data_IF_259832794465
#
_entry.id   IF_259832794465
#
_cell.length_a   1.000
_cell.length_b   1.000
_cell.length_c   1.000
_cell.angle_alpha   90.00
_cell.angle_beta   90.00
_cell.angle_gamma   90.00
#
_symmetry.space_group_name_H-M   'P 1'
#
loop_
_entity.id
_entity.type
_entity.pdbx_description
1 polymer ?
#
# COMPACT_ATOMS: atom_id res chain seq x y z
N UNK A 1 -30.74 6.14 33.44
CA UNK A 1 -31.32 5.50 32.67
C UNK A 1 -30.07 4.77 31.62
N UNK A 2 -29.67 3.45 32.39
CA UNK A 2 -28.57 2.90 31.23
C UNK A 2 -29.26 2.73 29.66
N UNK A 3 -28.82 3.29 29.11
CA UNK A 3 -28.48 3.04 27.54
C UNK A 3 -27.99 1.47 27.32
N UNK A 4 -28.91 0.53 27.23
CA UNK A 4 -28.22 -0.96 26.58
C UNK A 4 -27.79 -0.51 25.40
N UNK A 5 -26.47 -0.52 25.67
CA UNK A 5 -25.32 -0.42 24.09
C UNK A 5 -26.22 -2.06 23.29
N UNK A 6 -26.76 -1.19 22.39
CA UNK A 6 -27.29 -2.60 21.23
C UNK A 6 -25.96 -3.09 20.42
N UNK A 7 -24.95 -3.39 21.17
CA UNK A 7 -23.83 -3.28 20.57
C UNK A 7 -22.50 -4.02 20.84
N UNK A 8 -22.49 -5.70 20.89
CA UNK A 8 -21.51 -6.55 21.16
C UNK A 8 -19.82 -6.46 20.76
N UNK A 9 -19.15 -6.34 21.02
CA UNK A 9 -18.02 -6.71 21.10
C UNK A 9 -17.50 -8.33 20.51
N UNK A 10 -16.60 -8.87 20.36
CA UNK A 10 -16.45 -10.49 19.61
C UNK A 10 -14.91 -10.15 19.20
N UNK A 11 -13.81 -10.87 19.69
CA UNK A 11 -12.69 -11.23 19.10
C UNK A 11 -12.29 -12.39 19.75
N UNK A 12 -10.70 -12.54 18.93
CA UNK A 12 -9.94 -13.83 19.19
C UNK A 12 -10.63 -14.71 18.07
N UNK A 13 -9.58 -15.93 17.84
CA UNK A 13 -9.43 -17.17 17.03
C UNK A 13 -11.10 -18.27 16.84
N UNK A 14 -12.12 -17.69 16.27
CA UNK A 14 -13.41 -18.32 16.68
C UNK A 14 -14.02 -18.14 14.86
N UNK A 15 -15.12 -18.57 14.58
CA UNK A 15 -15.81 -18.65 13.15
C UNK A 15 -16.93 -17.67 13.18
N UNK A 16 -17.24 -17.00 14.27
CA UNK A 16 -18.13 -16.22 14.26
C UNK A 16 -17.46 -14.59 14.12
N UNK A 17 -16.36 -14.62 14.79
CA UNK A 17 -15.36 -13.34 14.42
C UNK A 17 -14.96 -13.58 13.27
N UNK A 18 -14.38 -14.62 12.51
CA UNK A 18 -14.01 -14.95 10.96
C UNK A 18 -15.22 -14.75 9.89
N UNK A 19 -16.25 -15.01 10.70
CA UNK A 19 -17.21 -14.61 9.48
C UNK A 19 -17.59 -13.32 9.49
N UNK A 20 -18.03 -12.52 10.34
CA UNK A 20 -18.43 -11.34 10.57
C UNK A 20 -17.35 -10.14 10.25
N UNK A 21 -15.52 -10.68 10.26
CA UNK A 21 -14.96 -9.85 10.00
C UNK A 21 -15.16 -10.45 8.42
N UNK A 22 -14.54 -11.30 7.93
CA UNK A 22 -14.79 -11.00 6.45
C UNK A 22 -15.93 -10.44 5.25
N UNK A 23 -17.02 -11.07 5.82
CA UNK A 23 -17.87 -9.96 5.51
C UNK A 23 -18.22 -8.63 5.37
N UNK A 24 -17.60 -7.80 6.17
CA UNK A 24 -18.08 -6.34 6.62
C UNK A 24 -17.92 -5.61 5.34
N UNK A 25 -16.57 -5.53 4.79
CA UNK A 25 -16.10 -5.12 3.29
C UNK A 25 -17.53 -4.98 2.53
N UNK A 26 -17.57 -5.95 1.86
CA UNK A 26 -18.62 -6.09 0.87
C UNK A 26 -20.19 -5.10 1.40
N UNK A 27 -20.39 -5.46 2.31
CA UNK A 27 -21.40 -4.47 2.52
C UNK A 27 -21.46 -2.67 2.85
N UNK A 28 -20.23 -2.24 3.06
CA UNK A 28 -19.70 -0.92 3.04
C UNK A 28 -19.11 -0.55 1.79
N UNK A 29 -18.87 -1.13 0.87
CA UNK A 29 -18.25 -0.88 -0.15
C UNK A 29 -19.05 -1.01 -1.50
N UNK A 30 -19.11 0.05 -2.30
CA UNK A 30 -19.41 -0.55 -3.65
C UNK A 30 -18.22 -1.42 -4.37
N UNK A 31 -19.18 -2.05 -5.43
CA UNK A 31 -18.03 -2.99 -5.99
C UNK A 31 -16.59 -1.88 -6.65
N UNK A 32 -16.59 -1.10 -7.25
CA UNK A 32 -15.46 -0.35 -7.58
C UNK A 32 -14.83 0.80 -6.64
N UNK A 33 -15.49 0.35 -5.60
CA UNK A 33 -14.49 0.96 -4.48
C UNK A 33 -13.76 -0.27 -3.73
N UNK A 34 -14.30 -1.23 -3.50
CA UNK A 34 -14.12 -2.14 -2.71
C UNK A 34 -12.70 -3.08 -3.44
N UNK A 35 -11.48 -2.49 -1.97
CA UNK A 35 -10.17 -3.11 -2.60
C UNK A 35 -9.80 -4.13 -1.50
N UNK A 36 -11.19 -4.91 -0.96
CA UNK A 36 -10.86 -6.17 0.20
C UNK A 36 -9.83 -7.28 -0.84
N UNK A 37 -8.87 -7.85 -0.44
CA UNK A 37 -7.91 -9.00 -0.88
C UNK A 37 -8.69 -10.20 -0.13
N UNK A 38 -9.90 -10.72 -0.12
CA UNK A 38 -10.30 -11.99 0.90
C UNK A 38 -9.35 -12.90 1.10
N UNK A 39 -8.80 -13.54 -0.13
CA UNK A 39 -8.07 -14.24 0.27
C UNK A 39 -6.61 -14.17 0.74
N UNK A 40 -6.34 -13.05 1.17
CA UNK A 40 -5.28 -13.00 1.95
C UNK A 40 -5.60 -12.60 3.33
N UNK A 41 -6.45 -11.95 3.89
CA UNK A 41 -7.60 -11.72 4.97
C UNK A 41 -7.62 -13.13 5.33
N UNK A 42 -8.44 -13.87 4.56
CA UNK A 42 -8.75 -15.28 4.62
C UNK A 42 -7.56 -16.23 5.51
N UNK A 43 -6.33 -16.17 4.61
CA UNK A 43 -5.18 -16.76 5.37
C UNK A 43 -4.49 -16.02 6.19
N UNK A 44 -4.57 -14.61 7.07
CA UNK A 44 -4.07 -14.44 7.58
C UNK A 44 -5.05 -14.96 9.39
N UNK A 45 -6.21 -14.73 8.79
CA UNK A 45 -7.19 -15.58 10.00
C UNK A 45 -6.87 -16.87 10.70
N UNK A 46 -6.52 -17.43 9.10
CA UNK A 46 -6.09 -18.89 9.36
C UNK A 46 -4.79 -19.49 9.64
N UNK A 47 -3.94 -18.56 9.78
CA UNK A 47 -2.26 -18.54 9.84
C UNK A 47 -1.34 -19.19 9.07
N UNK A 48 -2.20 -18.89 7.39
CA UNK A 48 -2.06 -19.66 6.65
C UNK A 48 -1.18 -18.72 5.50
N UNK A 49 -1.05 -17.62 5.89
CA UNK A 49 -0.47 -16.64 5.21
C UNK A 49 0.98 -16.82 5.34
N UNK A 50 1.94 -16.10 4.50
CA UNK A 50 3.25 -16.71 4.56
C UNK A 50 4.49 -15.71 5.08
N UNK A 51 3.41 -14.25 5.19
CA UNK A 51 3.90 -13.55 6.50
C UNK A 51 3.55 -14.07 8.15
N UNK A 52 2.55 -14.99 8.49
CA UNK A 52 2.20 -15.09 9.74
C UNK A 52 2.73 -15.47 10.26
N UNK A 53 4.34 -16.22 10.31
CA UNK A 53 5.04 -16.39 11.01
C UNK A 53 5.82 -15.38 11.90
N UNK A 54 5.94 -14.27 11.23
CA UNK A 54 6.81 -12.97 11.94
C UNK A 54 6.19 -12.24 13.09
N UNK A 55 4.30 -12.46 13.30
CA UNK A 55 3.62 -11.98 14.09
C UNK A 55 2.36 -12.59 14.46
N UNK A 56 1.97 -12.02 15.87
CA UNK A 56 0.68 -12.44 15.70
C UNK A 56 -0.80 -11.56 15.84
N UNK A 57 -1.82 -11.97 15.33
CA UNK A 57 -3.05 -11.46 15.20
C UNK A 57 -4.00 -11.28 16.32
N UNK A 58 -5.03 -10.88 16.31
CA UNK A 58 -6.14 -10.76 17.35
C UNK A 58 -7.14 -9.99 16.64
N UNK A 59 -8.17 -10.82 16.00
CA UNK A 59 -9.14 -10.31 14.97
C UNK A 59 -10.41 -9.57 16.23
N UNK A 60 -11.01 -8.29 15.88
CA UNK A 60 -11.84 -8.40 16.66
C UNK A 60 -13.19 -7.46 15.72
N UNK A 61 -14.70 -7.84 15.88
CA UNK A 61 -15.91 -7.34 15.33
C UNK A 61 -16.81 -6.78 16.38
N UNK A 62 -17.36 -6.03 15.84
CA UNK A 62 -18.67 -5.41 16.42
C UNK A 62 -20.19 -5.63 16.50
N UNK A 63 -20.16 -6.55 16.44
CA UNK A 63 -22.13 -6.70 16.45
C UNK A 63 -23.11 -5.81 16.59
N UNK A 64 -23.90 -5.91 15.98
CA UNK A 64 -25.09 -5.78 16.73
C UNK A 64 -26.47 -6.65 16.68
N UNK A 65 -26.67 -6.07 18.30
CA UNK A 65 -27.54 -7.50 19.06
C UNK A 65 -29.14 -8.03 17.94
N UNK A 66 -29.67 -6.79 17.54
CA UNK A 66 -30.89 -6.93 17.52
C UNK A 66 -30.51 -7.09 16.07
N UNK A 67 -29.55 -6.98 14.75
CA UNK A 67 -29.85 -7.52 13.42
C UNK A 67 -28.80 -8.71 13.54
N UNK A 68 -28.25 -9.22 13.98
CA UNK A 68 -27.12 -9.96 14.45
C UNK A 68 -25.66 -9.58 13.28
N UNK A 69 -25.98 -8.78 12.48
CA UNK A 69 -24.64 -8.14 11.91
C UNK A 69 -23.60 -7.35 12.32
N UNK A 70 -22.25 -7.71 11.30
CA UNK A 70 -21.09 -7.11 11.58
C UNK A 70 -21.45 -5.76 11.34
N UNK A 71 -20.95 -4.37 12.65
CA UNK A 71 -20.61 -3.16 12.54
C UNK A 71 -19.24 -2.75 12.07
N UNK A 72 -18.66 -3.19 12.82
CA UNK A 72 -17.18 -3.11 12.54
C UNK A 72 -16.68 -3.41 12.68
N UNK A 73 -14.98 -3.71 12.53
CA UNK A 73 -13.86 -4.58 12.05
C UNK A 73 -12.81 -3.90 12.53
N UNK A 74 -11.46 -4.64 12.94
CA UNK A 74 -10.23 -3.96 13.46
C UNK A 74 -9.69 -5.25 13.48
N UNK A 75 -8.19 -5.62 12.89
CA UNK A 75 -7.41 -6.54 13.19
C UNK A 75 -6.10 -5.95 13.92
N UNK A 76 -5.96 -6.33 15.40
CA UNK A 76 -4.27 -6.53 16.24
C UNK A 76 -3.37 -7.47 16.11
N UNK A 77 -2.05 -6.47 15.45
CA UNK A 77 -1.24 -7.12 15.38
C UNK A 77 0.13 -7.07 16.20
N UNK A 78 0.98 -8.26 16.30
CA UNK A 78 2.21 -8.15 17.37
C UNK A 78 3.28 -8.52 16.76
N UNK A 79 4.27 -7.81 16.41
CA UNK A 79 5.49 -8.49 16.83
C UNK A 79 6.10 -8.49 17.63
N UNK A 80 6.81 -9.98 17.70
CA UNK A 80 7.53 -10.27 19.25
C UNK A 80 8.38 -9.28 19.74
N UNK A 81 8.85 -8.31 18.94
CA UNK A 81 10.00 -7.69 19.09
C UNK A 81 9.41 -5.80 19.37
N UNK A 82 8.08 -5.65 19.08
CA UNK A 82 7.76 -4.63 19.05
C UNK A 82 6.94 -4.39 20.58
N UNK A 83 7.51 -2.57 20.70
CA UNK A 83 6.51 -2.28 22.34
C UNK A 83 5.23 -1.79 21.39
N UNK A 84 5.03 -1.62 20.38
CA UNK A 84 4.13 -0.95 19.89
C UNK A 84 3.28 -2.06 19.33
N UNK A 85 2.01 -1.98 19.40
CA UNK A 85 0.61 -2.79 18.47
C UNK A 85 0.30 -2.25 17.54
N UNK A 86 0.21 -3.07 16.25
CA UNK A 86 -0.20 -2.66 15.03
C UNK A 86 -2.20 -2.66 15.25
N UNK A 87 -2.93 -1.60 14.39
CA UNK A 87 -4.21 -1.76 14.29
C UNK A 87 -4.55 -1.91 12.74
N UNK A 88 -5.17 -2.71 12.17
CA UNK A 88 -5.17 -2.52 10.39
C UNK A 88 -6.58 -2.70 10.32
N UNK A 89 -7.28 -3.07 9.39
CA UNK A 89 -8.41 -3.51 8.33
C UNK A 89 -9.66 -2.78 9.19
N UNK A 90 -9.47 -1.70 9.57
CA UNK A 90 -10.06 -0.89 10.33
C UNK A 90 -11.55 -0.82 9.35
N UNK A 91 -12.71 -1.34 9.77
CA UNK A 91 -14.02 -0.66 9.21
C UNK A 91 -14.83 -0.34 10.31
N UNK A 92 -15.99 0.63 9.59
CA UNK A 92 -17.23 0.97 10.72
C UNK A 92 -18.57 1.45 9.90
N UNK A 93 -19.65 1.04 10.40
CA UNK A 93 -20.46 1.61 9.29
C UNK A 93 -20.73 3.52 10.01
N UNK A 94 -19.66 3.90 10.45
CA UNK A 94 -20.26 5.44 10.57
C UNK A 94 -20.45 6.39 12.14
N UNK A 95 -20.83 5.31 12.85
CA UNK A 95 -21.18 5.49 14.27
C UNK A 95 -19.87 5.67 15.09
N UNK A 96 -20.05 6.83 15.90
CA UNK A 96 -18.87 7.37 17.00
C UNK A 96 -18.72 6.30 17.91
N UNK A 97 -19.87 5.78 18.60
CA UNK A 97 -20.40 5.48 19.79
C UNK A 97 -19.85 3.72 19.21
N UNK A 98 -19.86 3.05 18.31
CA UNK A 98 -19.36 1.72 17.78
C UNK A 98 -17.61 1.84 17.86
N UNK A 99 -17.01 3.10 16.89
CA UNK A 99 -15.93 2.90 16.82
C UNK A 99 -14.98 3.36 17.94
N UNK A 100 -15.74 3.92 19.38
CA UNK A 100 -15.03 4.39 20.81
C UNK A 100 -14.92 2.74 20.84
N UNK A 101 -16.28 1.84 20.91
CA UNK A 101 -16.21 0.99 21.74
C UNK A 101 -15.14 -0.54 21.40
N UNK A 102 -15.00 -0.10 20.01
CA UNK A 102 -14.05 -1.32 19.25
C UNK A 102 -12.86 -1.24 19.76
N UNK A 103 -12.18 0.46 19.47
CA UNK A 103 -11.01 1.14 19.89
C UNK A 103 -10.36 1.06 21.07
N UNK A 104 -11.63 1.02 21.85
CA UNK A 104 -11.47 0.98 23.61
C UNK A 104 -10.79 -0.35 23.83
N UNK A 105 -11.77 -1.09 23.26
CA UNK A 105 -11.46 -2.64 23.61
C UNK A 105 -10.19 -3.11 23.11
N UNK A 106 -9.64 -2.20 21.98
CA UNK A 106 -8.47 -2.81 21.41
C UNK A 106 -7.16 -2.14 22.32
N UNK A 107 -7.80 -1.07 22.94
CA UNK A 107 -6.45 -0.26 23.85
C UNK A 107 -6.17 -1.30 24.81
N UNK A 108 -7.55 -1.61 25.62
CA UNK A 108 -7.72 -2.07 26.60
C UNK A 108 -6.64 -4.13 26.59
N UNK A 109 -7.19 -4.29 25.10
CA UNK A 109 -6.14 -5.66 24.77
C UNK A 109 -4.73 -5.62 25.04
N UNK A 110 -4.21 -4.44 24.05
CA UNK A 110 -2.87 -4.05 23.58
C UNK A 110 -2.50 -3.81 24.69
N UNK A 111 -2.64 -3.25 25.54
CA UNK A 111 -2.05 -2.82 27.02
C UNK A 111 -2.04 -3.65 27.67
N UNK A 112 -3.00 -4.37 28.23
CA UNK A 112 -2.63 -5.90 28.91
C UNK A 112 -1.86 -7.04 28.30
N UNK A 113 -1.42 -6.59 27.11
CA UNK A 113 -0.48 -7.49 26.35
C UNK A 113 0.72 -6.70 26.78
N UNK A 114 0.96 -5.56 27.31
CA UNK A 114 2.21 -5.28 27.56
C UNK A 114 2.58 -4.27 26.66
N UNK A 115 2.13 -3.83 25.44
CA UNK A 115 2.08 -3.25 24.51
C UNK A 115 1.72 -1.31 24.84
N UNK A 116 2.89 -0.38 24.61
CA UNK A 116 2.51 0.85 25.49
C UNK A 116 2.05 2.29 23.92
N UNK A 117 1.86 1.71 22.56
CA UNK A 117 1.43 2.62 22.20
C UNK A 117 0.35 1.61 20.69
N UNK A 118 -0.50 2.04 19.88
CA UNK A 118 -1.29 1.52 19.00
C UNK A 118 -0.28 2.33 17.45
N UNK A 119 -0.27 1.21 16.73
CA UNK A 119 0.56 2.57 15.71
C UNK A 119 -0.98 1.81 14.07
N UNK A 120 -1.44 2.49 13.41
CA UNK A 120 -1.96 2.17 11.91
C UNK A 120 -3.06 3.24 11.33
N UNK A 121 -3.29 2.86 10.32
CA UNK A 121 -4.07 1.52 9.98
C UNK A 121 -2.81 1.03 9.36
N UNK A 122 -2.15 -0.52 9.99
CA UNK A 122 -1.45 -1.57 9.16
C UNK A 122 -2.02 -2.42 8.78
N UNK A 123 -2.40 -3.61 8.26
CA UNK A 123 -3.01 -4.21 7.50
C UNK A 123 -2.18 -5.74 7.91
N UNK A 124 -1.73 -5.84 9.12
CA UNK A 124 -1.11 -6.60 9.94
C UNK A 124 0.63 -6.26 9.58
N UNK A 125 0.75 -6.25 8.24
CA UNK A 125 1.93 -5.93 7.80
C UNK A 125 2.42 -4.98 6.59
N UNK A 126 3.60 -4.02 6.68
CA UNK A 126 3.73 -3.39 5.64
C UNK A 126 3.71 -3.75 4.65
N UNK A 127 4.31 -5.21 4.24
CA UNK A 127 3.98 -5.84 3.09
C UNK A 127 2.59 -6.19 2.40
N UNK A 128 2.20 -5.69 3.34
CA UNK A 128 0.20 -5.96 2.78
C UNK A 128 -0.32 -4.75 2.31
N UNK A 129 -0.77 -4.24 3.31
CA UNK A 129 -1.52 -2.59 3.23
C UNK A 129 -1.28 -1.70 4.63
N UNK A 130 -0.85 -0.64 4.61
CA UNK A 130 -0.75 0.34 5.27
C UNK A 130 -1.23 1.92 4.88
N UNK A 131 -1.67 2.78 5.49
CA UNK A 131 -2.02 4.12 5.41
C UNK A 131 -3.58 4.09 5.34
N UNK A 132 -4.12 5.25 6.29
CA UNK A 132 -5.62 6.20 6.01
C UNK A 132 -5.70 6.77 5.00
N UNK A 133 -6.48 6.93 3.75
CA UNK A 133 -6.98 7.74 2.86
C UNK A 133 -7.53 9.06 3.69
N UNK A 134 -7.46 10.40 3.15
CA UNK A 134 -8.06 11.24 3.90
C UNK A 134 -8.72 12.37 3.05
N UNK A 135 -8.30 12.30 1.78
CA UNK A 135 -9.01 13.00 0.60
C UNK A 135 -9.54 12.15 -0.70
N UNK A 136 -10.09 13.38 -1.35
CA UNK A 136 -10.17 12.78 -3.18
C UNK A 136 -11.32 11.19 -3.59
N UNK A 137 -11.98 11.30 -2.12
CA UNK A 137 -13.21 9.98 -2.26
C UNK A 137 -14.47 9.85 -3.53
N UNK A 138 -14.13 10.96 -4.11
CA UNK A 138 -15.22 11.15 -5.53
C UNK A 138 -14.41 10.01 -6.25
N UNK A 139 -13.23 9.91 -6.30
CA UNK A 139 -12.06 8.78 -7.45
C UNK A 139 -12.14 7.64 -6.81
N UNK A 140 -12.34 6.82 -8.15
CA UNK A 140 -12.00 5.08 -8.03
C UNK A 140 -10.78 4.95 -7.45
N UNK A 141 -10.06 3.71 -6.56
CA UNK A 141 -8.85 3.64 -5.86
C UNK A 141 -8.29 3.13 -7.31
N UNK A 142 -7.38 3.90 -7.13
CA UNK A 142 -6.06 3.30 -8.20
C UNK A 142 -5.18 2.06 -7.68
N UNK A 143 -4.67 0.81 -8.43
CA UNK A 143 -4.18 -0.10 -8.21
C UNK A 143 -3.11 -0.03 -6.93
N UNK A 144 -2.97 -0.84 -5.68
CA UNK A 144 -2.34 -0.84 -5.07
C UNK A 144 -2.65 0.63 -3.62
N UNK A 145 -3.83 1.80 -4.01
CA UNK A 145 -4.00 2.53 -3.15
C UNK A 145 -4.87 1.94 -2.07
N UNK A 146 -4.43 1.95 -0.93
CA UNK A 146 -5.18 2.33 0.47
C UNK A 146 -6.51 3.08 0.38
N UNK A 147 -7.66 1.93 0.29
CA UNK A 147 -8.87 2.89 0.22
C UNK A 147 -9.68 2.68 1.25
N UNK A 148 -10.25 3.31 2.18
CA UNK A 148 -11.19 3.48 3.04
C UNK A 148 -12.66 4.42 2.72
N UNK A 149 -13.54 4.45 3.99
CA UNK A 149 -14.52 5.35 3.64
C UNK A 149 -13.90 6.96 4.43
N UNK A 150 -14.74 7.91 3.80
CA UNK A 150 -14.23 9.19 3.97
C UNK A 150 -14.21 10.12 5.65
N UNK A 151 -15.14 9.17 6.30
CA UNK A 151 -15.47 9.51 7.81
C UNK A 151 -14.46 8.99 8.66
N UNK A 152 -13.63 7.62 8.23
CA UNK A 152 -12.59 7.02 9.00
C UNK A 152 -11.86 8.25 9.82
N UNK A 153 -11.17 8.87 9.25
CA UNK A 153 -9.93 10.07 9.84
C UNK A 153 -10.69 10.63 11.07
N UNK A 154 -12.00 10.80 10.85
CA UNK A 154 -12.45 11.72 11.92
C UNK A 154 -12.97 10.28 13.33
N UNK A 155 -13.68 9.49 12.92
CA UNK A 155 -13.75 8.66 13.95
C UNK A 155 -11.89 8.24 14.76
N UNK A 156 -11.16 7.76 14.02
CA UNK A 156 -9.78 7.80 14.88
C UNK A 156 -9.24 8.58 15.31
N UNK A 157 -9.35 10.37 14.75
CA UNK A 157 -9.11 11.42 15.55
C UNK A 157 -9.83 11.23 16.64
N UNK A 158 -11.18 11.29 16.73
CA UNK A 158 -11.63 11.72 17.60
C UNK A 158 -12.10 10.65 18.87
N UNK A 159 -11.22 9.32 18.78
CA UNK A 159 -10.91 7.99 19.26
C UNK A 159 -9.51 8.32 20.07
N UNK A 160 -8.79 9.37 19.57
CA UNK A 160 -7.50 10.16 20.39
C UNK A 160 -6.38 9.59 19.42
N UNK A 161 -6.79 9.24 18.36
CA UNK A 161 -5.09 9.20 17.54
C UNK A 161 -5.00 10.19 16.55
N UNK A 162 -3.15 10.24 16.62
CA UNK A 162 -2.70 11.70 16.20
C UNK A 162 -2.07 10.98 14.80
N UNK A 163 -1.88 11.99 14.17
CA UNK A 163 -0.70 11.81 12.66
C UNK A 163 0.52 11.45 13.16
N UNK A 164 0.96 10.47 12.34
CA UNK A 164 2.52 9.82 12.94
C UNK A 164 3.22 10.49 12.04
N UNK A 165 2.97 9.82 10.72
CA UNK A 165 3.49 10.13 9.35
C UNK A 165 2.66 10.95 8.44
N UNK A 166 2.52 11.67 7.76
CA UNK A 166 1.87 12.14 5.76
C UNK A 166 2.77 11.54 5.06
N UNK A 167 1.84 11.04 3.71
CA UNK A 167 1.59 10.51 2.82
C UNK A 167 1.10 10.81 1.36
N UNK A 168 1.74 11.24 -0.01
CA UNK A 168 1.32 11.69 -0.67
C UNK A 168 1.21 10.84 -2.17
N UNK A 169 0.32 11.09 -2.87
CA UNK A 169 0.38 10.69 -4.51
C UNK A 169 -0.18 11.68 -5.02
N UNK A 170 0.65 11.81 -6.09
CA UNK A 170 0.72 13.20 -7.25
C UNK A 170 -0.14 12.71 -8.22
N UNK A 171 -1.09 13.09 -8.76
CA UNK A 171 -1.44 13.07 -10.05
C UNK A 171 -0.67 14.16 -11.51
N UNK A 172 -0.24 13.02 -12.26
CA UNK A 172 0.13 13.75 -13.36
C UNK A 172 -0.48 13.60 -14.64
N UNK A 173 -1.04 15.19 -15.39
CA UNK A 173 -1.60 15.10 -16.67
C UNK A 173 -0.50 13.96 -17.77
N UNK A 174 -1.31 13.97 -18.98
CA UNK A 174 0.05 13.58 -20.31
C UNK A 174 0.52 14.57 -20.08
N UNK A 175 1.71 13.83 -20.53
CA UNK A 175 3.07 14.80 -20.91
C UNK A 175 3.27 14.60 -22.03
N UNK A 176 3.22 16.21 -22.46
CA UNK A 176 3.27 16.83 -24.21
C UNK A 176 4.98 16.10 -24.27
N UNK A 177 4.83 15.64 -25.89
CA UNK A 177 6.26 15.64 -26.71
C UNK A 177 7.53 16.28 -26.33
N UNK A 178 7.11 17.63 -26.41
CA UNK A 178 8.02 19.31 -26.12
C UNK A 178 8.16 19.57 -24.86
N UNK A 179 7.55 18.28 -23.60
CA UNK A 179 8.00 18.98 -22.39
C UNK A 179 9.39 18.66 -22.08
N UNK A 180 9.98 19.38 -21.35
CA UNK A 180 11.67 19.29 -21.02
C UNK A 180 12.13 19.35 -19.78
N UNK A 181 12.86 18.62 -19.18
CA UNK A 181 12.85 18.56 -17.89
C UNK A 181 14.84 18.24 -17.96
N UNK A 182 15.27 19.60 -18.09
CA UNK A 182 16.74 19.84 -18.16
C UNK A 182 17.82 19.05 -17.36
N UNK A 183 17.33 19.03 -16.02
CA UNK A 183 17.95 18.75 -14.63
C UNK A 183 17.98 16.85 -14.89
N UNK A 184 16.82 16.53 -15.39
CA UNK A 184 16.77 15.04 -15.45
C UNK A 184 17.66 14.41 -17.09
N UNK A 185 17.33 15.34 -18.12
CA UNK A 185 18.23 14.63 -18.75
C UNK A 185 19.83 15.01 -18.93
N UNK A 186 19.81 15.97 -18.34
CA UNK A 186 21.74 16.54 -17.89
C UNK A 186 22.08 15.27 -16.99
N UNK A 187 21.42 14.99 -16.09
CA UNK A 187 21.75 14.01 -14.89
C UNK A 187 21.46 12.18 -16.02
N UNK A 188 20.57 12.39 -16.67
CA UNK A 188 20.21 10.80 -17.45
C UNK A 188 21.87 10.63 -18.45
N UNK A 189 21.78 11.60 -18.80
CA UNK A 189 23.68 12.16 -19.68
C UNK A 189 25.04 11.82 -18.78
N UNK A 190 24.87 12.21 -17.71
CA UNK A 190 26.00 12.03 -16.19
C UNK A 190 26.01 10.90 -16.27
N UNK A 191 25.29 9.77 -16.16
CA UNK A 191 25.11 8.64 -15.79
C UNK A 191 25.61 7.90 -16.78
N UNK A 192 24.77 7.85 -18.24
CA UNK A 192 25.32 7.49 -19.37
C UNK A 192 26.78 7.19 -19.45
N UNK A 193 27.52 8.58 -19.42
CA UNK A 193 28.95 9.01 -19.79
C UNK A 193 29.79 8.24 -18.60
N UNK A 194 29.13 7.84 -17.75
CA UNK A 194 29.93 7.10 -16.29
C UNK A 194 29.98 5.99 -16.56
N UNK A 195 29.33 5.26 -17.42
CA UNK A 195 29.10 3.78 -17.57
C UNK A 195 27.74 3.58 -16.67
N UNK A 196 26.81 4.00 -16.71
CA UNK A 196 25.79 2.94 -15.80
C UNK A 196 24.81 2.66 -17.64
N UNK A 197 24.23 1.82 -17.05
CA UNK A 197 22.66 1.30 -18.34
C UNK A 197 21.93 1.17 -17.00
N UNK A 198 20.91 2.43 -18.03
CA UNK A 198 19.11 1.69 -17.70
C UNK A 198 18.30 1.10 -18.69
N UNK A 199 17.70 -0.03 -18.50
CA UNK A 199 16.85 -0.66 -19.26
C UNK A 199 15.74 -1.28 -18.80
N UNK A 200 15.11 -1.60 -19.63
CA UNK A 200 14.41 -2.34 -19.27
C UNK A 200 14.47 -4.19 -18.95
N UNK A 201 13.98 -4.40 -18.02
CA UNK A 201 14.07 -5.88 -18.30
C UNK A 201 13.29 -7.19 -19.07
N UNK A 202 14.67 -8.21 -19.06
CA UNK A 202 13.82 -9.00 -20.27
C UNK A 202 12.84 -9.66 -19.18
N UNK A 203 11.19 -10.99 -20.01
CA UNK A 203 10.80 -11.13 -18.85
C UNK A 203 10.83 -12.63 -18.29
N UNK A 204 12.10 -13.06 -19.53
CA UNK A 204 13.25 -14.28 -18.63
C UNK A 204 13.89 -14.19 -17.05
N UNK A 205 14.40 -12.71 -17.61
CA UNK A 205 15.46 -12.30 -15.91
C UNK A 205 14.74 -12.37 -14.88
N UNK A 206 13.34 -12.42 -14.68
CA UNK A 206 12.47 -11.80 -13.91
C UNK A 206 12.67 -12.09 -12.59
N UNK A 207 12.77 -13.27 -11.95
CA UNK A 207 13.40 -14.43 -10.74
C UNK A 207 14.97 -13.07 -10.27
N UNK A 208 15.80 -13.23 -11.20
CA UNK A 208 17.23 -12.15 -11.19
C UNK A 208 16.79 -10.94 -10.51
N UNK A 209 15.70 -10.23 -11.28
CA UNK A 209 15.68 -8.84 -11.44
C UNK A 209 15.23 -8.55 -9.97
N UNK A 210 13.96 -9.55 -9.60
CA UNK A 210 13.04 -9.69 -8.05
C UNK A 210 14.23 -9.80 -7.04
N UNK A 211 14.69 -10.89 -7.10
CA UNK A 211 16.18 -11.03 -6.18
C UNK A 211 16.47 -9.52 -5.81
N UNK A 212 17.41 -8.68 -6.51
CA UNK A 212 18.12 -7.60 -6.50
C UNK A 212 17.35 -5.98 -6.28
N UNK A 213 15.88 -6.47 -6.67
CA UNK A 213 14.98 -5.81 -5.75
C UNK A 213 14.60 -5.75 -4.52
N UNK A 214 14.94 -7.34 -3.82
CA UNK A 214 14.79 -7.58 -2.61
C UNK A 214 15.99 -6.73 -1.91
N UNK A 215 16.68 -7.31 -2.18
CA UNK A 215 17.98 -6.56 -1.76
C UNK A 215 18.06 -5.05 -1.40
N UNK A 216 17.66 -4.41 -2.05
CA UNK A 216 17.86 -3.03 -2.29
C UNK A 216 16.38 -2.17 -1.56
N UNK A 217 15.67 -2.80 -1.67
CA UNK A 217 14.13 -2.63 -0.84
C UNK A 217 14.70 -3.01 0.54
N UNK A 218 15.40 -4.31 1.29
CA UNK A 218 15.46 -4.28 2.43
C UNK A 218 16.60 -3.37 3.20
N UNK A 219 17.52 -2.79 1.90
CA UNK A 219 18.37 -1.80 2.83
C UNK A 219 17.43 0.02 2.83
N UNK A 220 16.79 -0.12 1.66
CA UNK A 220 16.67 1.02 1.24
C UNK A 220 15.29 1.96 2.27
N UNK A 221 14.40 0.67 2.15
CA UNK A 221 13.20 1.00 3.09
C UNK A 221 13.15 0.48 4.70
N UNK A 222 14.37 0.21 5.14
CA UNK A 222 14.36 -0.13 6.42
C UNK A 222 14.11 0.78 7.90
N UNK A 223 13.75 1.80 6.92
CA UNK A 223 13.81 3.28 7.69
C UNK A 223 12.00 3.56 7.60
N UNK A 224 11.08 2.65 7.24
CA UNK A 224 9.71 3.39 6.95
C UNK A 224 9.24 2.66 8.14
N UNK A 225 8.10 3.00 9.07
CA UNK A 225 7.22 3.03 9.88
C UNK A 225 6.85 1.55 9.55
N UNK A 226 6.52 0.84 10.24
CA UNK A 226 5.98 -0.75 10.32
C UNK A 226 6.69 -1.33 9.38
N UNK A 227 7.81 -1.27 9.22
CA UNK A 227 8.77 -1.90 8.04
C UNK A 227 9.29 -3.04 9.48
N UNK A 228 9.18 -4.10 7.93
CA UNK A 228 10.11 -5.48 9.36
C UNK A 228 10.71 -6.31 8.08
N UNK A 229 11.96 -7.07 8.67
CA UNK A 229 12.29 -7.47 7.44
C UNK A 229 11.45 -8.87 7.00
N UNK A 230 11.41 -9.48 6.33
CA UNK A 230 11.21 -10.77 5.73
C UNK A 230 11.96 -11.38 5.13
N UNK A 231 11.99 -13.22 4.78
CA UNK A 231 12.71 -13.82 3.94
C UNK A 231 12.61 -13.98 2.66
N UNK A 232 13.41 -14.08 1.53
CA UNK A 232 13.68 -13.28 0.15
C UNK A 232 12.73 -14.48 -0.20
N UNK A 233 12.34 -15.49 0.60
CA UNK A 233 11.34 -16.79 -0.47
C UNK A 233 9.80 -16.24 0.16
N UNK A 234 9.65 -15.36 0.93
CA UNK A 234 8.00 -14.86 1.19
C UNK A 234 7.81 -13.98 0.56
N UNK A 235 9.28 -12.89 0.07
CA UNK A 235 8.82 -11.64 -0.68
C UNK A 235 8.55 -12.18 -2.22
N UNK A 236 9.43 -13.49 -2.97
CA UNK A 236 9.13 -13.81 -3.36
C UNK A 236 7.41 -14.51 -3.94
N UNK A 237 7.12 -14.80 -2.91
CA UNK A 237 5.70 -15.66 -2.84
C UNK A 237 4.59 -14.11 -2.69
N UNK A 238 5.25 -13.06 -2.45
CA UNK A 238 4.13 -11.61 -2.51
C UNK A 238 3.89 -11.02 -3.38
N UNK A 239 5.41 -11.21 -4.14
CA UNK A 239 5.23 -10.33 -5.43
C UNK A 239 5.74 -11.16 -6.62
N UNK A 240 6.26 -12.40 -6.96
CA UNK A 240 5.98 -13.47 -7.77
C UNK A 240 5.27 -12.81 -8.92
N UNK A 241 3.49 -12.82 -8.75
CA UNK A 241 2.48 -12.83 -9.12
C UNK A 241 2.69 -11.47 -10.36
N UNK A 242 3.11 -10.89 -9.70
CA UNK A 242 3.54 -9.06 -10.53
C UNK A 242 4.23 -9.25 -11.69
N UNK A 243 4.59 -10.65 -12.16
CA UNK A 243 5.27 -10.54 -13.88
C UNK A 243 3.85 -10.95 -14.72
N UNK A 244 2.82 -10.84 -14.58
CA UNK A 244 1.50 -11.19 -15.22
C UNK A 244 0.73 -9.97 -15.48
N UNK A 245 0.83 -8.51 -14.74
CA UNK A 245 0.31 -7.36 -14.27
C UNK A 245 1.67 -6.53 -14.72
N UNK A 246 2.86 -6.47 -14.93
CA UNK A 246 3.60 -5.59 -15.57
C UNK A 246 3.98 -5.53 -16.55
N UNK A 247 3.67 -4.11 -17.31
CA UNK A 247 3.82 -3.68 -18.47
C UNK A 247 5.80 -3.57 -17.86
N UNK A 248 6.80 -4.21 -18.83
CA UNK A 248 8.26 -4.50 -18.94
C UNK A 248 8.77 -2.92 -19.78
N UNK A 249 8.02 -2.48 -20.20
CA UNK A 249 8.67 -1.14 -20.64
C UNK A 249 8.63 -0.25 -19.89
N UNK A 250 7.56 -0.48 -18.44
CA UNK A 250 7.67 1.07 -17.67
C UNK A 250 8.01 0.58 -16.26
N UNK A 251 9.06 -0.74 -15.90
CA UNK A 251 10.25 -1.33 -15.59
C UNK A 251 11.43 -0.93 -16.19
N UNK A 252 12.00 0.02 -15.23
CA UNK A 252 13.62 0.16 -15.67
C UNK A 252 14.65 -0.24 -14.58
N UNK A 253 15.67 -0.60 -14.90
CA UNK A 253 16.69 -0.74 -13.86
C UNK A 253 17.92 -0.45 -14.24
N UNK A 254 18.77 -0.12 -13.70
CA UNK A 254 19.73 0.79 -14.07
C UNK A 254 21.17 -0.02 -13.12
N UNK A 255 22.19 -0.88 -14.09
CA UNK A 255 22.91 -1.30 -13.94
C UNK A 255 24.22 -0.65 -13.67
N UNK A 256 25.47 -1.21 -13.14
CA UNK A 256 26.73 -0.45 -12.99
C UNK A 256 28.23 -1.05 -12.71
N UNK A 257 28.53 -1.53 -13.26
CA UNK A 257 29.34 -2.24 -13.57
C UNK A 257 29.03 -3.89 -13.16
N UNK A 258 27.84 -4.48 -13.88
CA UNK A 258 26.85 -5.47 -13.93
C UNK A 258 26.45 -5.62 -12.75
N UNK A 259 26.43 -4.77 -11.71
CA UNK A 259 25.55 -4.97 -10.51
C UNK A 259 24.01 -4.13 -10.67
N UNK A 260 23.18 -4.60 -10.16
CA UNK A 260 21.95 -3.78 -9.98
C UNK A 260 21.98 -2.58 -8.90
N UNK A 261 21.92 -1.41 -9.35
CA UNK A 261 22.02 -0.29 -8.26
C UNK A 261 20.49 0.90 -8.21
N UNK A 262 19.69 0.43 -8.79
CA UNK A 262 18.73 1.38 -9.10
C UNK A 262 17.60 0.27 -10.06
N UNK A 263 16.02 0.73 -9.55
CA UNK A 263 15.22 0.60 -9.77
C UNK A 263 13.73 1.42 -10.21
N UNK A 264 13.26 1.51 -11.30
CA UNK A 264 11.91 1.98 -11.16
C UNK A 264 10.89 1.46 -11.57
N UNK A 265 9.78 1.06 -10.87
CA UNK A 265 8.59 -0.13 -11.42
C UNK A 265 7.16 0.80 -11.37
N UNK A 266 6.91 0.55 -12.46
CA UNK A 266 5.26 0.93 -12.92
C UNK A 266 4.61 0.05 -13.35
N UNK A 267 3.46 0.24 -13.14
CA UNK A 267 2.19 -0.79 -13.61
C UNK A 267 0.75 0.09 -14.37
N UNK A 268 0.22 -0.21 -15.35
CA UNK A 268 -0.90 0.41 -15.44
C UNK A 268 -2.06 0.39 -14.32
N UNK A 269 -2.85 1.39 -14.25
CA UNK A 269 -4.12 1.32 -13.20
C UNK A 269 -5.01 0.24 -13.75
N UNK A 270 -5.30 -0.69 -13.12
CA UNK A 270 -6.37 -1.51 -12.54
C UNK A 270 -6.97 -1.76 -12.14
N UNK A 271 -7.04 -0.10 -11.19
CA UNK A 271 -7.91 0.11 -10.41
C UNK A 271 -7.53 -1.05 -9.18
N UNK A 272 -9.03 -1.53 -8.80
CA UNK A 272 -9.43 -3.05 -7.75
C UNK A 272 -9.32 -4.61 -8.41
N UNK A 273 -8.86 -4.16 -9.78
CA UNK A 273 -9.26 -5.53 -10.84
C UNK A 273 -8.24 -6.98 -9.78
N UNK A 274 -7.10 -6.55 -9.79
CA UNK A 274 -6.22 -7.30 -8.99
C UNK A 274 -6.44 -8.07 -7.52
N UNK A 275 -7.68 -7.53 -7.35
CA UNK A 275 -8.35 -8.46 -5.88
C UNK A 275 -9.37 -9.02 -6.08
N UNK A 276 -10.22 -9.54 -7.57
CA UNK A 276 -11.03 -9.73 -8.13
C UNK A 276 -10.88 -10.58 -9.11
N UNK A 277 -9.67 -10.92 -8.76
CA UNK A 277 -9.25 -12.48 -9.77
C UNK A 277 -10.13 -13.88 -10.44
N UNK A 278 -10.49 -13.44 -12.02
CA UNK A 278 -11.22 -14.54 -12.22
C UNK A 278 -11.36 -14.58 -13.39
N UNK A 279 -11.77 -15.16 -14.21
CA UNK A 279 -11.57 -15.46 -15.53
C UNK A 279 -11.39 -14.22 -16.43
N UNK A 280 -12.95 -13.73 -16.52
CA UNK A 280 -12.93 -12.36 -17.21
C UNK A 280 -12.48 -11.19 -16.77
N UNK A 281 -12.15 -11.13 -15.38
CA UNK A 281 -11.10 -9.50 -14.80
C UNK A 281 -9.44 -10.05 -15.12
N UNK A 282 -9.27 -11.62 -15.51
CA UNK A 282 -8.16 -11.60 -16.18
C UNK A 282 -7.79 -11.34 -17.46
N UNK A 283 -8.97 -12.03 -18.02
CA UNK A 283 -8.81 -11.11 -19.69
C UNK A 283 -8.77 -9.18 -19.52
N UNK A 284 -9.81 -9.25 -18.85
CA UNK A 284 -9.50 -7.21 -18.79
C UNK A 284 -8.06 -6.94 -18.22
N UNK A 285 -7.65 -7.61 -17.20
CA UNK A 285 -6.00 -7.37 -16.65
C UNK A 285 -5.39 -7.22 -18.25
N UNK A 286 -5.29 -8.40 -18.70
CA UNK A 286 -4.23 -8.29 -20.07
C UNK A 286 -5.15 -7.39 -20.69
N UNK A 287 -6.25 -7.16 -20.77
CA UNK A 287 -6.60 -6.11 -22.17
C UNK A 287 -6.25 -4.56 -21.38
N UNK A 288 -6.01 -4.17 -20.59
CA UNK A 288 -5.36 -2.65 -19.85
C UNK A 288 -3.84 -3.23 -19.96
N UNK A 289 -3.22 -4.15 -19.63
CA UNK A 289 -1.80 -4.52 -19.62
C UNK A 289 -1.21 -3.66 -21.10
N UNK A 290 -2.05 -4.23 -22.28
CA UNK A 290 -1.78 -3.93 -23.75
C UNK A 290 -1.58 -3.10 -23.88
N UNK A 291 -3.35 -1.52 -23.42
CA UNK A 291 -3.26 -0.78 -23.86
C UNK A 291 -4.06 0.35 -22.79
N UNK A 292 -2.78 0.24 -21.78
CA UNK A 292 -3.46 1.43 -20.47
C UNK A 292 -4.00 2.36 -20.41
N UNK A 293 -4.95 3.08 -20.31
CA UNK A 293 -5.08 4.42 -19.87
C UNK A 293 -4.31 5.43 -18.84
N UNK A 294 -3.89 4.78 -17.74
CA UNK A 294 -3.20 5.96 -17.10
C UNK A 294 -1.81 4.93 -16.70
N UNK A 295 -0.69 4.93 -15.95
CA UNK A 295 -0.17 4.57 -15.20
C UNK A 295 0.15 4.77 -13.83
N UNK A 296 0.51 3.93 -12.97
CA UNK A 296 0.76 4.19 -11.28
C UNK A 296 2.13 3.46 -11.38
N UNK A 297 3.21 4.42 -10.88
CA UNK A 297 4.29 4.93 -10.40
C UNK A 297 4.44 3.85 -9.07
N UNK A 298 4.69 3.08 -8.70
CA UNK A 298 4.49 2.15 -7.45
C UNK A 298 5.76 2.36 -6.52
N UNK A 299 7.02 1.80 -7.50
CA UNK A 299 8.32 1.46 -6.33
C UNK A 299 9.71 2.02 -6.50
N UNK A 300 10.28 2.77 -6.40
CA UNK A 300 11.50 3.41 -7.25
C UNK A 300 13.10 2.88 -6.03
N UNK A 301 13.79 2.54 -6.62
CA UNK A 301 15.31 2.62 -5.07
C UNK A 301 15.98 2.63 -5.77
N UNK A 302 17.28 3.45 -5.10
CA UNK A 302 18.24 3.46 -5.79
C UNK A 302 20.00 3.47 -4.54
N UNK A 303 20.73 2.73 -5.03
CA UNK A 303 21.66 2.19 -3.84
C UNK A 303 22.12 3.87 -3.64
N UNK A 304 22.43 3.82 -2.50
CA UNK A 304 23.00 5.31 -1.59
C UNK A 304 23.89 5.62 -2.30
N UNK A 305 25.13 4.47 -2.72
CA UNK A 305 26.10 5.17 -3.18
C UNK A 305 25.98 5.90 -4.38
N UNK A 306 25.14 6.00 -5.24
CA UNK A 306 24.42 6.56 -6.45
C UNK A 306 23.75 7.75 -6.45
N UNK A 307 24.28 8.90 -5.50
CA UNK A 307 23.44 9.77 -5.61
C UNK A 307 23.05 10.88 -7.42
N UNK A 308 21.74 11.19 -7.07
CA UNK A 308 21.20 11.03 -7.94
C UNK A 308 20.30 10.39 -9.33
N UNK A 309 20.81 9.25 -9.43
CA UNK A 309 20.31 8.32 -9.84
C UNK A 309 18.77 8.00 -10.17
N UNK A 310 18.10 8.54 -9.69
CA UNK A 310 16.68 8.55 -9.50
C UNK A 310 16.30 9.37 -10.24
N UNK A 311 16.99 10.93 -10.81
CA UNK A 311 16.31 11.98 -11.88
C UNK A 311 16.43 11.00 -13.03
N UNK A 312 17.85 10.43 -13.18
CA UNK A 312 17.88 9.78 -14.84
C UNK A 312 16.76 8.64 -14.63
N UNK A 313 16.74 7.97 -13.87
CA UNK A 313 15.80 6.72 -13.57
C UNK A 313 14.35 7.28 -14.31
N UNK A 314 13.68 8.40 -13.49
CA UNK A 314 12.73 9.42 -14.06
C UNK A 314 12.41 10.22 -14.93
N UNK A 315 13.99 10.24 -15.94
CA UNK A 315 14.03 11.06 -17.06
C UNK A 315 13.59 9.77 -18.25
N UNK A 316 14.05 8.44 -18.01
CA UNK A 316 13.60 7.50 -19.02
C UNK A 316 11.99 6.78 -18.78
N UNK A 317 11.99 6.79 -17.43
CA UNK A 317 10.10 7.09 -17.59
C UNK A 317 9.02 8.14 -17.93
N UNK A 318 9.82 9.31 -17.77
CA UNK A 318 9.01 10.31 -18.74
C UNK A 318 9.08 10.06 -19.85
N UNK A 319 10.06 9.43 -20.63
CA UNK A 319 10.33 9.60 -21.81
C UNK A 319 9.02 8.18 -22.17
N UNK A 320 9.00 7.41 -22.01
CA UNK A 320 8.13 6.16 -21.80
C UNK A 320 7.00 6.24 -21.78
N UNK A 321 6.27 7.38 -20.74
CA UNK A 321 5.22 8.24 -20.53
C UNK A 321 4.80 9.10 -22.05
N UNK A 322 5.76 10.04 -22.08
CA UNK A 322 5.70 10.40 -23.38
C UNK A 322 5.16 9.48 -24.69
N UNK A 323 5.70 8.61 -24.43
CA UNK A 323 5.86 7.68 -26.22
C UNK A 323 4.44 7.02 -26.33
N UNK A 324 3.53 6.60 -24.93
CA UNK A 324 2.76 5.87 -24.28
C UNK A 324 1.43 6.86 -24.02
N UNK A 325 1.55 8.41 -24.25
CA UNK A 325 0.81 9.31 -24.30
C UNK A 325 -0.63 8.84 -23.54
N UNK A 326 -0.32 8.73 -21.40
CA UNK A 326 -1.25 8.73 -21.07
C UNK A 326 -0.80 8.64 -19.54
N UNK A 327 -1.63 9.17 -18.80
CA UNK A 327 -1.65 10.07 -17.48
C UNK A 327 -0.40 8.90 -16.51
N UNK A 328 -0.43 9.70 -15.54
CA UNK A 328 0.43 8.63 -14.46
C UNK A 328 0.17 9.54 -12.72
N UNK A 329 0.07 8.30 -12.26
CA UNK A 329 0.10 8.45 -10.62
C UNK A 329 1.01 7.92 -9.94
N UNK A 330 1.98 9.19 -9.50
CA UNK A 330 3.06 9.07 -8.18
C UNK A 330 2.50 8.75 -7.21
N UNK A 331 3.04 7.05 -6.62
CA UNK A 331 1.84 6.52 -5.18
C UNK A 331 2.99 6.96 -4.15
N UNK A 332 2.28 7.23 -3.70
CA UNK A 332 2.37 6.65 -2.03
C UNK A 332 3.93 7.14 -1.27
N UNK A 333 4.18 8.33 -1.76
CA UNK A 333 5.51 8.88 -1.43
C UNK A 333 5.39 9.61 -0.02
N UNK A 334 6.42 9.22 1.04
CA UNK A 334 6.41 9.64 2.34
C UNK A 334 6.61 11.13 2.03
N UNK A 335 6.42 12.05 2.93
CA UNK A 335 6.39 13.46 2.72
C UNK A 335 8.10 13.33 3.41
N UNK A 336 8.23 14.24 3.24
CA UNK A 336 9.97 14.76 3.71
C UNK A 336 11.41 14.01 2.23
N UNK A 337 10.33 12.87 1.87
CA UNK A 337 11.79 12.35 0.51
C UNK A 337 11.69 12.95 0.10
N UNK A 338 13.26 13.00 -0.80
CA UNK A 338 13.73 13.57 -2.43
C UNK A 338 12.81 13.40 -3.28
N UNK A 339 12.49 12.32 -3.71
CA UNK A 339 11.73 11.70 -4.69
C UNK A 339 9.97 12.62 -4.37
N UNK A 340 9.28 13.17 -3.31
CA UNK A 340 8.58 14.08 -3.19
C UNK A 340 7.69 15.37 -4.46
N UNK A 341 9.71 15.81 -4.67
CA UNK A 341 9.60 17.11 -4.95
C UNK A 341 10.09 16.86 -6.92
N UNK A 342 9.91 15.19 -7.27
CA UNK A 342 10.15 14.99 -8.84
C UNK A 342 8.90 15.85 -9.63
N UNK A 343 8.67 16.51 -10.59
CA UNK A 343 8.23 16.98 -11.70
C UNK A 343 7.07 17.61 -10.82
N UNK A 344 7.52 18.46 -9.87
CA UNK A 344 6.51 19.16 -8.81
C UNK A 344 5.65 20.32 -9.63
N UNK A 345 6.13 20.88 -10.99
CA UNK A 345 5.38 21.46 -11.62
C UNK A 345 3.96 21.08 -12.41
N UNK A 346 4.26 19.92 -12.48
CA UNK A 346 3.41 19.01 -13.65
C UNK A 346 2.18 18.32 -12.70
N UNK A 347 1.81 18.55 -11.29
CA UNK A 347 1.15 17.85 -10.54
C UNK A 347 -0.33 18.90 -10.61
N UNK A 348 -1.25 18.06 -11.07
CA UNK A 348 -2.54 18.08 -11.23
C UNK A 348 -3.49 18.47 -9.95
N UNK A 349 -3.65 17.43 -9.42
CA UNK A 349 -3.85 17.24 -7.78
C UNK A 349 -3.29 15.93 -7.05
N UNK A 350 -3.80 15.98 -5.92
CA UNK A 350 -3.02 15.30 -4.96
C UNK A 350 -3.65 14.36 -4.02
N UNK A 351 -3.46 12.98 -3.76
CA UNK A 351 -3.96 12.54 -2.49
C UNK A 351 -3.20 12.47 -1.09
N UNK A 352 -3.69 12.34 -0.68
CA UNK A 352 -3.32 12.66 1.20
C UNK A 352 -3.79 11.52 1.59
N UNK A 353 -2.57 11.10 2.18
CA UNK A 353 -2.34 9.59 3.41
C UNK A 353 -1.74 9.97 4.69
N UNK A 354 -2.14 9.25 5.40
CA UNK A 354 -1.83 9.21 7.31
C UNK A 354 -1.72 7.81 7.56
N UNK A 355 -0.28 7.66 8.13
CA UNK A 355 -0.20 6.57 9.16
C UNK A 355 -0.57 7.58 10.62
N UNK A 356 -1.27 6.80 11.45
CA UNK A 356 -1.65 7.68 13.09
C UNK A 356 -1.33 6.64 13.99
N UNK A 357 -1.30 7.23 14.98
CA UNK A 357 -0.47 6.69 16.55
C UNK A 357 -1.49 6.90 17.51
N UNK A 358 -1.86 6.07 18.69
CA UNK A 358 -2.34 6.45 20.03
C UNK A 358 -1.97 5.96 21.21
N UNK A 359 -1.13 6.91 22.16
CA UNK A 359 -0.50 5.81 23.27
C UNK A 359 -1.83 5.14 23.95
N UNK A 360 -1.33 4.05 25.02
CA UNK A 360 -2.13 3.31 25.60
C UNK A 360 -2.04 3.83 27.35
#
# INVERSE_FOLDING_TARGET
MEKHMNYKVIYGKNDLVYTGFLALPGKLYQKNELTQDYDTEYKLLHEKHTLSKYFNITPFVVIDKNSQMPVARCMLTYYPEDDVAYFGFFECIGQQEIAEQLLDTVSKKAKKDGKTKLSGPVDASFWIKYRLKINLFDRIPYTGEPYNKNYYYKLLSDCGFVVQNHYTSNIYPIIDMDYYNEKFEKRYEQFLNKGYEIKSPAKKNYPYIMEKVYELIMDLYSDFPAFKYIEKEDFMDIFGSYKYILDYDMVKIAFYKEEVVGFFISVPNYANLPYKLNVRNFFKILQIKNKPDEYVMLYMGVDRRHLGLGNALSNVITMELKNKHVPSIGALVRDGKITQSYASELIRDRYEYVLLEKKL
#
